data_IF_237990382908
#
_entry.id   IF_237990382908
#
_cell.length_a   1.000
_cell.length_b   1.000
_cell.length_c   1.000
_cell.angle_alpha   90.00
_cell.angle_beta   90.00
_cell.angle_gamma   90.00
#
_symmetry.space_group_name_H-M   'P 1'
#
loop_
_entity.id
_entity.type
_entity.pdbx_description
1 polymer ?
#
# COMPACT_ATOMS: atom_id res chain seq x y z
N UNK A 1 18.36 -27.94 30.20
CA UNK A 1 19.18 -26.95 29.73
C UNK A 1 17.80 -27.32 28.59
N UNK A 2 16.78 -26.16 28.44
CA UNK A 2 16.14 -26.02 27.03
C UNK A 2 16.85 -24.99 25.70
N UNK A 3 16.96 -26.38 24.71
CA UNK A 3 17.78 -25.86 23.65
C UNK A 3 16.41 -24.97 23.01
N UNK A 4 17.42 -23.12 22.90
CA UNK A 4 16.56 -22.73 22.21
C UNK A 4 16.78 -22.73 20.99
N UNK A 5 15.87 -23.31 20.08
CA UNK A 5 16.19 -23.06 18.95
C UNK A 5 16.67 -22.12 17.87
N UNK A 6 17.95 -22.04 17.47
CA UNK A 6 17.97 -20.95 16.35
C UNK A 6 17.15 -20.53 15.66
N UNK A 7 16.43 -19.31 15.76
CA UNK A 7 15.55 -19.01 14.89
C UNK A 7 15.96 -18.68 13.18
N UNK A 8 15.52 -19.85 12.46
CA UNK A 8 15.75 -20.14 10.97
C UNK A 8 15.94 -18.72 10.38
N UNK A 9 16.83 -18.18 10.10
CA UNK A 9 16.46 -16.76 9.23
C UNK A 9 15.72 -17.65 8.20
N UNK A 10 14.23 -16.95 7.76
CA UNK A 10 13.38 -17.33 6.45
C UNK A 10 13.75 -16.12 5.98
N UNK A 11 14.32 -16.20 4.43
CA UNK A 11 14.36 -15.16 3.90
C UNK A 11 12.72 -14.44 3.32
N UNK A 12 11.90 -15.29 3.46
CA UNK A 12 10.45 -14.98 2.86
C UNK A 12 9.95 -14.40 4.48
N UNK A 13 10.22 -13.82 5.58
CA UNK A 13 9.76 -13.57 6.43
C UNK A 13 9.74 -12.21 6.31
N UNK A 14 8.63 -11.32 6.26
CA UNK A 14 8.49 -10.34 6.32
C UNK A 14 8.03 -9.53 7.74
N UNK A 15 8.61 -8.25 8.14
CA UNK A 15 8.83 -7.68 9.62
C UNK A 15 7.79 -6.39 9.23
N UNK A 16 6.78 -5.88 10.49
CA UNK A 16 6.34 -4.83 10.32
C UNK A 16 7.52 -3.39 9.50
N UNK A 17 8.82 -3.72 10.12
CA UNK A 17 9.78 -2.25 8.80
C UNK A 17 9.39 -2.88 7.26
N UNK A 18 8.42 -3.63 7.03
CA UNK A 18 8.58 -3.99 5.48
C UNK A 18 6.85 -3.51 4.89
N UNK A 19 5.93 -3.48 5.79
CA UNK A 19 4.73 -2.59 5.92
C UNK A 19 4.99 -1.18 6.11
N UNK A 20 5.40 -0.55 6.91
CA UNK A 20 6.36 0.74 6.98
C UNK A 20 6.76 1.45 5.86
N UNK A 21 7.94 0.66 5.17
CA UNK A 21 8.70 0.54 3.97
C UNK A 21 7.47 0.94 2.53
N UNK A 22 6.67 -0.21 2.82
CA UNK A 22 5.47 -0.43 1.53
C UNK A 22 4.60 0.76 2.08
N UNK A 23 4.17 1.75 3.04
CA UNK A 23 3.29 2.46 3.28
C UNK A 23 4.31 4.17 2.62
N UNK A 24 5.19 4.13 2.71
CA UNK A 24 6.11 5.02 2.20
C UNK A 24 6.66 4.93 0.84
N UNK A 25 6.48 4.09 0.23
CA UNK A 25 6.63 3.55 -1.00
C UNK A 25 5.26 4.10 -1.85
N UNK A 26 3.99 3.46 -1.34
CA UNK A 26 2.67 3.71 -2.20
C UNK A 26 2.10 5.38 -1.91
N UNK A 27 3.19 6.49 -0.52
CA UNK A 27 3.10 7.43 -1.02
C UNK A 27 3.29 8.29 -1.76
N UNK A 28 4.76 7.85 -1.98
CA UNK A 28 5.29 8.36 -3.21
C UNK A 28 4.70 7.92 -4.64
N UNK A 29 3.79 6.96 -4.73
CA UNK A 29 3.13 6.45 -6.01
C UNK A 29 1.61 7.32 -6.05
N UNK A 30 1.61 7.40 -4.98
CA UNK A 30 -0.06 8.87 -4.59
C UNK A 30 0.75 10.33 -5.28
N UNK A 31 2.16 10.56 -4.31
CA UNK A 31 2.21 12.04 -4.97
C UNK A 31 2.28 11.92 -6.26
N UNK A 32 2.66 10.38 -7.24
CA UNK A 32 3.39 10.66 -9.00
C UNK A 32 1.78 10.82 -9.61
N UNK A 33 0.81 10.24 -9.21
CA UNK A 33 -0.45 10.15 -9.51
C UNK A 33 -1.04 11.18 -9.20
N UNK A 34 -0.86 12.43 -8.44
CA UNK A 34 -1.76 13.47 -8.06
C UNK A 34 -0.64 14.13 -9.49
N UNK A 35 0.31 14.17 -9.03
CA UNK A 35 1.16 15.06 -10.70
C UNK A 35 0.45 15.12 -11.70
N UNK A 36 0.91 14.01 -12.17
CA UNK A 36 -0.20 13.45 -13.23
C UNK A 36 -1.61 14.17 -13.51
N UNK A 37 -2.29 13.86 -12.69
CA UNK A 37 -3.90 14.16 -12.14
C UNK A 37 -3.48 15.17 -12.44
N UNK A 38 -3.34 16.26 -11.62
CA UNK A 38 -3.69 17.95 -11.18
C UNK A 38 -2.36 18.81 -12.15
N UNK A 39 -1.52 17.81 -12.57
CA UNK A 39 -0.37 19.24 -12.86
C UNK A 39 0.06 18.99 -14.46
N UNK A 40 -0.66 17.83 -14.94
CA UNK A 40 -0.67 17.40 -16.12
C UNK A 40 -1.53 17.96 -17.38
N UNK A 41 -2.61 18.34 -16.79
CA UNK A 41 -3.56 18.61 -17.17
C UNK A 41 -4.54 19.79 -16.61
N UNK A 42 -4.27 20.92 -17.63
CA UNK A 42 -4.25 22.75 -16.98
C UNK A 42 -5.38 22.96 -17.19
N UNK A 43 -6.23 22.04 -18.12
CA UNK A 43 -7.83 22.47 -18.20
C UNK A 43 -8.97 22.72 -17.08
N UNK A 44 -8.93 21.92 -15.67
CA UNK A 44 -9.39 22.10 -14.40
C UNK A 44 -8.98 23.23 -13.57
N UNK A 45 -8.07 23.69 -13.98
CA UNK A 45 -7.98 25.05 -13.25
C UNK A 45 -8.40 26.50 -13.94
N UNK A 46 -9.39 26.19 -13.87
CA UNK A 46 -10.81 27.78 -14.19
C UNK A 46 -11.46 26.83 -15.14
N UNK A 47 -11.44 26.43 -15.91
CA UNK A 47 -12.49 25.92 -16.49
C UNK A 47 -13.83 25.24 -16.22
N UNK A 48 -14.61 24.62 -17.02
CA UNK A 48 -15.62 24.12 -16.29
C UNK A 48 -15.45 22.59 -15.80
N UNK A 49 -16.02 21.70 -15.45
CA UNK A 49 -15.69 20.59 -14.89
C UNK A 49 -15.83 19.48 -16.00
N UNK A 50 -15.03 18.95 -16.28
CA UNK A 50 -15.31 18.36 -17.80
C UNK A 50 -15.47 16.81 -17.28
N UNK A 51 -16.70 16.45 -17.11
CA UNK A 51 -16.88 14.95 -16.77
C UNK A 51 -16.83 13.99 -17.38
N UNK A 52 -15.55 14.09 -18.19
CA UNK A 52 -15.06 13.19 -19.41
C UNK A 52 -14.50 12.38 -19.11
N UNK A 53 -13.58 12.03 -17.86
CA UNK A 53 -12.82 10.89 -17.68
C UNK A 53 -12.92 11.19 -15.70
N UNK A 54 -13.74 9.97 -15.21
CA UNK A 54 -13.97 9.92 -14.11
C UNK A 54 -12.49 9.18 -13.66
N UNK A 55 -11.53 8.85 -14.23
CA UNK A 55 -10.41 7.64 -13.59
C UNK A 55 -9.58 7.96 -13.19
N UNK A 56 -9.57 9.77 -13.53
CA UNK A 56 -7.74 10.34 -12.67
C UNK A 56 -8.74 10.54 -11.04
N UNK A 57 -9.71 10.79 -11.27
CA UNK A 57 -10.55 11.54 -9.99
C UNK A 57 -10.44 10.37 -9.04
N UNK A 58 -11.26 9.21 -9.78
CA UNK A 58 -10.77 7.50 -8.56
C UNK A 58 -9.72 6.79 -8.20
N UNK A 59 -8.54 7.37 -9.02
CA UNK A 59 -7.34 7.52 -8.79
C UNK A 59 -7.00 7.69 -7.58
N UNK A 60 -7.11 9.49 -7.67
CA UNK A 60 -6.78 10.06 -6.11
C UNK A 60 -7.65 9.22 -4.88
N UNK A 61 -8.55 8.71 -5.32
CA UNK A 61 -9.13 8.08 -3.87
C UNK A 61 -9.26 6.56 -3.66
N UNK A 62 -8.38 5.90 -4.44
CA UNK A 62 -8.27 4.82 -4.28
C UNK A 62 -6.48 4.36 -4.22
N UNK A 63 -5.64 5.18 -4.76
CA UNK A 63 -4.23 5.33 -4.45
C UNK A 63 -4.10 5.38 -2.65
N UNK A 64 -4.23 6.46 -2.19
CA UNK A 64 -4.05 6.77 -0.90
C UNK A 64 -5.01 5.47 -0.05
N UNK A 65 -5.93 5.32 0.16
CA UNK A 65 -7.08 4.12 0.55
C UNK A 65 -6.01 2.64 0.50
N UNK A 66 -6.13 2.15 -0.76
CA UNK A 66 -5.49 0.95 -0.84
C UNK A 66 -3.95 0.89 -0.66
N UNK A 67 -3.29 1.66 -0.66
CA UNK A 67 -1.60 2.23 -1.05
C UNK A 67 -1.40 1.75 0.80
N UNK A 68 -1.21 3.18 1.36
CA UNK A 68 -0.18 3.43 2.57
C UNK A 68 -1.67 3.25 3.53
N UNK A 69 -2.76 3.81 3.54
CA UNK A 69 -3.91 3.83 4.10
C UNK A 69 -3.64 1.89 4.57
N UNK A 70 -4.13 0.96 3.72
CA UNK A 70 -4.03 -0.27 3.83
C UNK A 70 -3.01 -0.66 4.62
N UNK A 71 -1.73 -0.19 3.99
CA UNK A 71 -0.62 -0.96 4.78
C UNK A 71 -0.67 -0.41 6.37
N UNK A 72 -0.68 0.42 6.63
CA UNK A 72 -1.14 1.22 8.13
C UNK A 72 -2.00 0.27 8.50
N UNK A 73 -3.38 0.00 8.52
CA UNK A 73 -4.51 -0.86 9.36
C UNK A 73 -3.49 -2.15 8.77
N UNK A 74 -3.49 -3.13 8.33
CA UNK A 74 -2.58 -3.99 8.43
C UNK A 74 -1.60 -4.17 9.20
N UNK A 75 -0.37 -3.55 9.41
CA UNK A 75 0.23 -3.49 10.08
C UNK A 75 -0.25 -3.44 12.10
N UNK A 76 -1.11 -2.66 12.39
CA UNK A 76 -2.10 -2.34 13.46
C UNK A 76 -2.76 -3.91 13.25
N UNK A 77 -2.62 -4.20 12.58
CA UNK A 77 -4.03 -5.63 12.84
C UNK A 77 -3.07 -6.66 13.15
N UNK A 78 -1.94 -6.78 12.16
CA UNK A 78 -1.11 -8.38 12.59
C UNK A 78 -0.23 -7.47 14.19
N UNK A 79 -0.21 -6.62 14.46
CA UNK A 79 -0.26 -6.59 16.08
C UNK A 79 -0.99 -6.74 17.14
N UNK A 80 -2.04 -6.00 16.48
CA UNK A 80 -2.83 -5.79 17.37
C UNK A 80 -3.94 -6.90 17.87
N UNK A 81 -4.25 -7.92 16.74
CA UNK A 81 -4.92 -8.78 17.15
C UNK A 81 -4.30 -10.21 17.29
N UNK A 82 -3.27 -10.63 17.61
CA UNK A 82 -3.01 -11.81 18.37
C UNK A 82 -2.82 -11.16 20.39
N UNK A 83 -2.75 -10.03 20.04
CA UNK A 83 -2.76 -9.62 21.75
C UNK A 83 -4.46 -9.54 22.40
N UNK A 84 -5.49 -9.24 21.58
CA UNK A 84 -6.50 -9.43 22.07
C UNK A 84 -7.25 -10.52 22.47
N UNK A 85 -6.56 -11.57 21.20
CA UNK A 85 -7.35 -13.05 21.29
C UNK A 85 -6.18 -13.95 21.73
N UNK A 86 -4.93 -13.41 22.09
CA UNK A 86 -4.20 -14.34 22.88
C UNK A 86 -4.09 -15.21 21.64
N UNK A 87 -3.71 -14.70 20.32
CA UNK A 87 -3.37 -16.48 19.83
C UNK A 87 -2.33 -16.05 18.92
N UNK A 88 -1.75 -17.07 18.59
CA UNK A 88 -0.39 -17.34 18.09
C UNK A 88 0.07 -16.34 16.94
N UNK A 89 1.35 -15.51 17.07
CA UNK A 89 1.53 -14.97 15.95
C UNK A 89 1.28 -15.29 14.61
N UNK A 90 1.42 -14.45 13.54
CA UNK A 90 0.78 -14.81 12.28
C UNK A 90 2.40 -15.11 11.73
N UNK A 91 2.17 -15.57 10.84
CA UNK A 91 3.55 -16.55 9.54
C UNK A 91 3.86 -15.32 8.88
N UNK A 92 4.86 -14.99 9.01
CA UNK A 92 6.12 -13.36 8.68
C UNK A 92 5.72 -13.82 7.20
N UNK A 93 5.62 -14.86 6.66
CA UNK A 93 5.84 -14.76 5.27
C UNK A 93 4.21 -14.06 4.63
N UNK A 94 3.24 -14.54 5.14
CA UNK A 94 2.02 -13.68 4.89
C UNK A 94 1.92 -12.05 5.07
N UNK A 95 3.08 -11.31 5.87
CA UNK A 95 2.97 -9.90 5.81
C UNK A 95 4.15 -9.55 4.54
N UNK A 96 5.38 -10.37 4.29
CA UNK A 96 6.08 -10.10 2.51
C UNK A 96 4.74 -10.21 1.71
N UNK A 97 3.97 -11.09 1.68
CA UNK A 97 3.01 -11.62 0.59
C UNK A 97 2.13 -10.42 0.32
N UNK A 98 1.51 -10.17 1.51
CA UNK A 98 0.57 -8.51 0.97
C UNK A 98 1.76 -7.45 1.15
N UNK A 99 3.10 -7.48 1.60
CA UNK A 99 3.31 -5.87 0.97
C UNK A 99 3.60 -5.95 -0.72
N UNK A 100 3.65 -7.19 -1.23
CA UNK A 100 4.67 -7.49 -2.20
C UNK A 100 2.88 -7.51 -3.50
N UNK A 101 1.79 -8.12 -2.49
CA UNK A 101 0.01 -7.64 -3.26
C UNK A 101 0.33 -5.91 -3.07
N UNK A 102 0.10 -5.39 -2.58
CA UNK A 102 0.03 -4.18 -1.95
C UNK A 102 0.98 -3.09 -3.20
N UNK A 103 2.02 -3.11 -2.87
CA UNK A 103 2.85 -2.93 -4.63
C UNK A 103 2.97 -3.12 -5.45
N UNK A 104 2.45 -4.51 -5.84
CA UNK A 104 1.74 -4.66 -7.25
C UNK A 104 0.88 -4.00 -7.87
N UNK A 105 -0.40 -4.07 -6.74
CA UNK A 105 -2.00 -3.32 -7.05
C UNK A 105 -1.65 -1.92 -7.47
N UNK A 106 -0.51 -1.31 -6.70
CA UNK A 106 -0.36 0.33 -6.79
C UNK A 106 -0.05 0.63 -7.87
N UNK A 107 1.05 -0.43 -8.67
CA UNK A 107 1.86 -0.18 -9.79
C UNK A 107 1.10 -0.66 -11.27
N UNK A 108 -0.36 -1.41 -10.74
CA UNK A 108 -1.70 -1.44 -11.76
C UNK A 108 -2.19 -0.03 -11.76
N UNK A 109 -2.28 0.24 -10.67
CA UNK A 109 -3.70 1.66 -11.01
C UNK A 109 -2.77 2.51 -11.40
N UNK A 110 -1.22 3.04 -11.13
CA UNK A 110 -0.67 3.92 -12.07
C UNK A 110 -0.51 3.82 -13.24
N UNK A 111 -0.33 2.60 -13.31
CA UNK A 111 -0.27 2.26 -15.08
C UNK A 111 -1.47 2.57 -15.89
N UNK A 112 -2.92 2.22 -15.39
CA UNK A 112 -3.88 2.91 -15.88
C UNK A 112 -4.08 3.97 -16.26
N UNK A 113 -3.81 5.00 -15.02
CA UNK A 113 -3.64 6.12 -15.20
C UNK A 113 -2.72 6.74 -16.22
N UNK A 114 -1.75 6.54 -16.44
CA UNK A 114 -0.48 6.69 -16.94
C UNK A 114 -1.21 6.88 -18.71
N UNK A 115 -1.74 5.17 -18.80
CA UNK A 115 -2.24 5.49 -20.59
C UNK A 115 -3.80 5.58 -20.47
N UNK A 116 -4.79 6.47 -19.70
CA UNK A 116 -5.47 6.93 -20.02
C UNK A 116 -5.72 8.02 -20.25
#
# INVERSE_FOLDING_TARGET
MRRISKESYNWAAGSYVDLFIVSAVTQVLFVIGLYWTFLGDTDWVGGPLKVGSNVPILAIGTLPVLGWGMALAIGIGFDKFPLDYKAAPFDPSLISTIAALNIGGQILIIAGILTS
#
